data_IF_623540030863
#
_entry.id   IF_623540030863
#
_cell.length_a   1.000
_cell.length_b   1.000
_cell.length_c   1.000
_cell.angle_alpha   90.00
_cell.angle_beta   90.00
_cell.angle_gamma   90.00
#
_symmetry.space_group_name_H-M   'P 1'
#
loop_
_entity.id
_entity.type
_entity.pdbx_description
1 polymer ?
#
# COMPACT_ATOMS: atom_id res chain seq x y z
N UNK A 1 5.85 -28.82 27.42
CA UNK A 1 5.01 -29.22 28.61
C UNK A 1 3.94 -29.12 28.12
N UNK A 2 2.64 -30.28 28.43
CA UNK A 2 1.53 -30.51 27.57
C UNK A 2 0.69 -29.74 28.54
N UNK A 3 -0.48 -28.95 27.81
CA UNK A 3 -1.47 -27.87 28.85
C UNK A 3 -2.46 -29.35 28.32
N UNK A 4 -3.72 -29.57 29.45
CA UNK A 4 -4.43 -30.74 29.96
C UNK A 4 -5.51 -29.92 29.25
N UNK A 5 -6.12 -30.71 28.09
CA UNK A 5 -7.46 -30.39 27.47
C UNK A 5 -8.03 -30.51 28.42
N UNK A 6 -9.21 -29.74 29.18
CA UNK A 6 -10.04 -30.02 30.21
C UNK A 6 -11.15 -29.98 29.48
N UNK A 7 -11.62 -31.68 29.35
CA UNK A 7 -12.77 -32.40 29.03
C UNK A 7 -14.31 -31.44 29.97
N UNK A 8 -14.58 -30.01 30.24
CA UNK A 8 -15.89 -29.63 30.30
C UNK A 8 -16.57 -30.33 30.17
N UNK A 9 -17.86 -31.35 30.82
CA UNK A 9 -18.92 -31.84 29.89
C UNK A 9 -19.56 -31.17 30.00
N UNK A 10 -20.38 -30.15 28.53
CA UNK A 10 -21.25 -29.43 28.98
C UNK A 10 -22.27 -29.24 29.81
N UNK A 11 -22.09 -28.15 30.89
CA UNK A 11 -22.70 -27.65 32.09
C UNK A 11 -24.41 -27.76 31.48
N UNK A 12 -25.77 -28.52 31.56
CA UNK A 12 -26.92 -28.53 30.94
C UNK A 12 -27.42 -27.68 31.88
N UNK A 13 -28.04 -26.91 31.07
CA UNK A 13 -28.89 -25.70 32.22
C UNK A 13 -29.86 -26.51 32.92
N UNK A 14 -30.37 -25.83 34.24
CA UNK A 14 -30.88 -26.72 35.12
C UNK A 14 -32.33 -27.02 33.80
N UNK A 15 -32.74 -26.44 32.98
CA UNK A 15 -33.87 -26.29 32.28
C UNK A 15 -33.42 -27.48 31.68
N UNK A 16 -32.72 -28.00 30.81
CA UNK A 16 -32.03 -29.36 30.25
C UNK A 16 -32.06 -30.10 30.67
N UNK A 17 -31.49 -30.16 32.08
CA UNK A 17 -31.05 -30.99 33.02
C UNK A 17 -32.43 -31.91 33.17
N UNK A 18 -33.78 -31.12 33.52
CA UNK A 18 -34.78 -31.33 33.54
C UNK A 18 -35.49 -31.53 32.81
N UNK A 19 -35.21 -31.50 31.41
CA UNK A 19 -35.74 -32.06 30.14
C UNK A 19 -35.30 -33.49 29.95
N UNK A 20 -34.05 -33.86 30.60
CA UNK A 20 -33.16 -34.94 30.19
C UNK A 20 -33.71 -36.31 31.31
N UNK A 21 -34.11 -35.45 32.64
CA UNK A 21 -34.72 -36.35 33.47
C UNK A 21 -36.35 -36.76 33.16
N UNK A 22 -36.54 -36.20 32.98
CA UNK A 22 -38.25 -35.85 32.21
C UNK A 22 -38.36 -37.08 31.48
N UNK A 23 -37.58 -36.92 30.29
CA UNK A 23 -37.60 -37.95 29.55
C UNK A 23 -36.98 -39.39 29.33
N UNK A 24 -36.02 -39.64 30.55
CA UNK A 24 -35.39 -40.53 31.42
C UNK A 24 -36.39 -41.42 32.23
N UNK A 25 -38.01 -40.15 33.02
CA UNK A 25 -38.87 -41.21 33.46
C UNK A 25 -40.26 -41.26 32.56
N UNK A 26 -40.53 -40.50 31.10
CA UNK A 26 -41.28 -41.06 30.32
C UNK A 26 -41.02 -42.13 29.56
N UNK A 27 -39.51 -42.71 29.59
CA UNK A 27 -39.09 -43.69 28.80
C UNK A 27 -39.24 -44.61 29.78
N UNK A 28 -38.81 -45.11 30.77
CA UNK A 28 -39.38 -45.41 31.75
C UNK A 28 -40.67 -45.99 31.98
N UNK A 29 -41.71 -45.71 32.24
CA UNK A 29 -42.76 -45.43 32.10
C UNK A 29 -43.75 -46.51 31.20
N UNK A 30 -43.04 -45.97 29.78
CA UNK A 30 -43.28 -46.46 28.37
C UNK A 30 -42.95 -47.79 28.42
N UNK A 31 -41.74 -48.47 29.04
CA UNK A 31 -41.09 -49.77 29.26
C UNK A 31 -42.16 -50.17 30.16
N UNK A 32 -42.53 -49.29 31.40
CA UNK A 32 -43.10 -50.58 32.69
C UNK A 32 -44.79 -50.59 31.47
N UNK A 33 -45.45 -49.63 31.10
CA UNK A 33 -46.58 -49.92 30.38
C UNK A 33 -46.47 -50.55 29.10
N UNK A 34 -45.70 -50.70 28.30
CA UNK A 34 -45.18 -52.17 27.53
C UNK A 34 -45.35 -53.32 28.06
N UNK A 35 -44.88 -53.59 29.30
CA UNK A 35 -44.23 -54.60 29.98
C UNK A 35 -45.77 -54.96 30.85
N UNK A 36 -46.70 -54.52 31.32
CA UNK A 36 -47.84 -54.42 31.48
C UNK A 36 -49.19 -54.77 30.64
N UNK A 37 -48.66 -54.12 29.03
CA UNK A 37 -49.87 -54.89 28.50
C UNK A 37 -49.39 -56.39 27.91
N UNK A 38 -47.72 -56.49 27.70
CA UNK A 38 -47.84 -57.69 27.21
C UNK A 38 -47.72 -58.70 28.23
N UNK A 39 -47.99 -58.59 29.74
CA UNK A 39 -48.26 -59.79 30.78
C UNK A 39 -50.02 -60.11 30.55
N UNK A 40 -50.50 -58.54 30.50
CA UNK A 40 -52.28 -58.99 30.46
C UNK A 40 -52.25 -59.53 29.28
N UNK A 41 -51.73 -59.39 27.97
CA UNK A 41 -52.17 -60.24 26.48
C UNK A 41 -51.59 -61.19 26.99
N UNK A 42 -50.75 -61.92 27.85
CA UNK A 42 -50.21 -63.08 28.25
C UNK A 42 -51.46 -63.67 29.10
N UNK A 43 -51.67 -63.05 29.94
CA UNK A 43 -52.61 -63.65 31.01
C UNK A 43 -54.22 -63.71 30.28
N UNK A 44 -54.79 -63.27 29.53
CA UNK A 44 -56.12 -63.24 28.91
C UNK A 44 -55.82 -63.81 27.74
N UNK A 45 -55.32 -64.51 27.80
CA UNK A 45 -54.63 -65.91 26.70
C UNK A 45 -54.44 -67.24 27.15
N UNK A 46 -55.76 -67.43 28.15
CA UNK A 46 -55.19 -68.85 28.80
C UNK A 46 -56.01 -70.22 27.31
N UNK A 47 -55.43 -70.16 26.35
CA UNK A 47 -55.33 -71.49 25.98
C UNK A 47 -55.94 -71.98 24.72
N UNK A 48 -55.98 -71.72 23.74
CA UNK A 48 -56.17 -73.31 22.69
C UNK A 48 -54.59 -74.25 22.66
N UNK A 49 -54.40 -75.23 22.78
CA UNK A 49 -53.23 -76.12 22.70
C UNK A 49 -52.49 -75.61 22.04
N UNK A 50 -51.34 -75.42 22.53
CA UNK A 50 -49.58 -75.46 21.71
C UNK A 50 -49.71 -76.38 20.36
N UNK A 51 -49.86 -74.98 19.21
CA UNK A 51 -49.26 -75.00 18.15
C UNK A 51 -49.38 -73.78 17.84
N UNK A 52 -47.79 -73.38 17.68
CA UNK A 52 -47.36 -72.49 16.74
C UNK A 52 -47.54 -70.76 16.76
N UNK A 53 -47.59 -70.05 17.96
CA UNK A 53 -47.26 -69.03 17.63
C UNK A 53 -45.58 -69.46 18.27
N UNK A 54 -44.96 -69.25 17.00
CA UNK A 54 -42.94 -69.29 17.65
C UNK A 54 -42.28 -68.59 18.34
N UNK A 55 -41.98 -68.90 19.54
CA UNK A 55 -41.57 -67.36 20.23
C UNK A 55 -40.32 -67.22 19.84
N UNK A 56 -39.54 -68.52 19.57
CA UNK A 56 -38.38 -67.95 18.83
C UNK A 56 -38.47 -67.01 17.72
N UNK A 57 -39.53 -66.97 16.96
CA UNK A 57 -39.89 -66.25 15.77
C UNK A 57 -39.80 -64.84 16.19
N UNK A 58 -40.91 -64.78 17.35
CA UNK A 58 -41.23 -63.78 18.06
C UNK A 58 -39.35 -62.57 18.74
N UNK A 59 -39.31 -63.91 19.04
CA UNK A 59 -37.65 -63.21 20.19
C UNK A 59 -36.90 -62.83 18.66
N UNK A 60 -36.70 -63.50 17.95
CA UNK A 60 -35.80 -62.87 16.50
C UNK A 60 -35.99 -61.90 15.73
N UNK A 61 -37.21 -61.50 16.05
CA UNK A 61 -37.98 -60.23 15.68
C UNK A 61 -37.63 -58.83 16.85
N UNK A 62 -37.85 -59.32 17.50
CA UNK A 62 -37.60 -58.65 18.68
C UNK A 62 -35.84 -58.42 19.00
N UNK A 63 -35.18 -59.40 18.32
CA UNK A 63 -33.72 -58.93 18.35
C UNK A 63 -33.45 -58.56 16.88
N UNK A 64 -34.06 -58.09 16.31
CA UNK A 64 -33.74 -57.68 14.78
C UNK A 64 -34.40 -56.30 14.88
N UNK A 65 -35.75 -55.81 15.54
CA UNK A 65 -35.89 -54.66 16.10
C UNK A 65 -35.04 -54.07 16.83
N UNK A 66 -34.39 -54.88 18.15
CA UNK A 66 -33.20 -53.75 18.79
C UNK A 66 -31.91 -53.70 18.32
N UNK A 67 -31.50 -55.02 17.08
CA UNK A 67 -30.49 -54.34 16.75
C UNK A 67 -30.47 -53.03 15.64
N UNK A 68 -31.58 -53.11 14.90
CA UNK A 68 -32.10 -51.96 13.99
C UNK A 68 -32.02 -51.07 14.83
N UNK A 69 -32.71 -50.89 15.82
CA UNK A 69 -32.43 -49.49 17.08
C UNK A 69 -31.69 -48.98 17.68
N UNK A 70 -30.20 -49.92 17.92
CA UNK A 70 -28.78 -50.09 18.31
C UNK A 70 -28.05 -48.95 16.80
N UNK A 71 -28.30 -49.69 15.92
CA UNK A 71 -27.77 -49.46 14.61
C UNK A 71 -28.15 -48.17 14.13
N UNK A 72 -29.50 -47.85 13.84
CA UNK A 72 -30.13 -45.94 14.14
C UNK A 72 -29.28 -45.03 15.42
N UNK A 73 -29.29 -45.43 16.65
CA UNK A 73 -29.00 -44.73 17.16
C UNK A 73 -27.23 -44.35 17.31
N UNK A 74 -26.77 -45.48 17.11
CA UNK A 74 -24.95 -45.05 16.63
C UNK A 74 -24.92 -43.98 15.57
N UNK A 75 -25.67 -44.48 14.27
CA UNK A 75 -25.61 -43.52 13.26
C UNK A 75 -26.04 -42.14 13.83
N UNK A 76 -27.01 -41.85 14.41
CA UNK A 76 -27.61 -40.78 15.06
C UNK A 76 -26.44 -40.03 15.64
N UNK A 77 -25.75 -40.59 16.66
CA UNK A 77 -24.70 -40.20 17.29
C UNK A 77 -23.24 -39.58 16.87
N UNK A 78 -23.28 -40.92 15.53
CA UNK A 78 -21.97 -40.04 14.70
C UNK A 78 -22.55 -38.98 14.08
N UNK A 79 -23.95 -38.76 13.27
CA UNK A 79 -24.55 -37.54 12.72
C UNK A 79 -24.18 -36.28 13.54
N UNK A 80 -24.53 -36.47 15.38
CA UNK A 80 -24.43 -36.05 16.33
C UNK A 80 -22.70 -34.96 16.40
N UNK A 81 -22.39 -36.28 16.27
CA UNK A 81 -20.66 -35.93 16.47
C UNK A 81 -19.98 -35.08 15.21
N UNK A 82 -20.32 -35.62 14.52
CA UNK A 82 -19.98 -34.36 12.83
C UNK A 82 -20.46 -33.16 12.92
N UNK A 83 -21.97 -33.08 13.14
CA UNK A 83 -22.28 -31.80 13.29
C UNK A 83 -21.12 -30.56 13.38
N UNK A 84 -20.55 -30.82 14.91
CA UNK A 84 -19.69 -29.14 15.25
C UNK A 84 -18.76 -29.07 14.38
N UNK A 85 -18.04 -30.48 13.63
CA UNK A 85 -17.10 -30.21 12.92
C UNK A 85 -17.41 -29.38 11.51
N UNK A 86 -18.51 -29.77 11.18
CA UNK A 86 -18.96 -29.16 9.61
C UNK A 86 -19.36 -27.52 10.08
N UNK A 87 -19.85 -27.09 11.38
CA UNK A 87 -20.11 -26.03 11.69
C UNK A 87 -18.75 -25.07 11.72
N UNK A 88 -17.86 -25.90 12.23
CA UNK A 88 -16.26 -25.10 12.50
C UNK A 88 -15.92 -25.06 11.10
N UNK A 89 -15.85 -25.84 10.17
CA UNK A 89 -15.80 -25.84 8.77
C UNK A 89 -16.17 -24.84 8.46
N UNK A 90 -17.86 -24.66 8.13
CA UNK A 90 -18.50 -23.49 7.72
C UNK A 90 -17.82 -22.18 7.98
N UNK A 91 -17.80 -22.01 9.28
CA UNK A 91 -17.35 -20.68 9.88
C UNK A 91 -15.77 -20.57 9.50
N UNK A 92 -14.87 -21.13 9.73
CA UNK A 92 -13.49 -21.36 8.65
C UNK A 92 -13.41 -21.06 7.40
N UNK A 93 -14.01 -21.67 6.56
CA UNK A 93 -14.68 -21.20 5.11
C UNK A 93 -14.72 -19.64 5.06
N UNK A 94 -16.15 -19.18 5.37
CA UNK A 94 -16.31 -18.09 5.35
C UNK A 94 -15.29 -16.85 6.28
N UNK A 95 -14.85 -16.88 7.23
CA UNK A 95 -13.49 -16.30 7.48
C UNK A 95 -12.54 -16.25 6.73
N UNK A 96 -12.23 -17.51 5.66
CA UNK A 96 -10.92 -17.49 4.86
C UNK A 96 -11.30 -16.71 3.80
N UNK A 97 -12.75 -17.10 2.94
CA UNK A 97 -13.05 -15.87 2.06
C UNK A 97 -13.97 -14.24 2.14
N UNK A 98 -13.81 -14.24 3.60
CA UNK A 98 -13.40 -12.76 4.07
C UNK A 98 -11.78 -11.82 4.28
N UNK A 99 -11.25 -12.95 4.54
CA UNK A 99 -9.85 -12.81 4.64
C UNK A 99 -9.16 -12.52 3.38
N UNK A 100 -9.27 -13.32 2.68
CA UNK A 100 -9.14 -13.88 0.89
C UNK A 100 -9.63 -11.99 0.44
N UNK A 101 -10.98 -12.00 0.31
CA UNK A 101 -11.62 -10.35 -0.35
C UNK A 101 -10.52 -9.62 0.43
N UNK A 102 -10.45 -9.32 1.77
CA UNK A 102 -9.89 -8.12 2.65
C UNK A 102 -8.48 -7.99 2.13
N UNK A 103 -7.53 -9.30 1.13
CA UNK A 103 -6.49 -8.97 0.98
C UNK A 103 -6.09 -8.72 0.14
N UNK A 104 -7.16 -8.81 -1.05
CA UNK A 104 -7.49 -8.22 -2.62
C UNK A 104 -7.50 -7.25 -2.62
N UNK A 105 -8.80 -6.58 -1.94
CA UNK A 105 -8.59 -5.27 -1.12
C UNK A 105 -7.38 -4.65 -1.24
N UNK A 106 -6.83 -4.95 0.29
CA UNK A 106 -5.36 -4.39 0.70
C UNK A 106 -4.28 -4.26 -0.60
N UNK A 107 -4.41 -5.37 -1.29
CA UNK A 107 -3.55 -5.45 -3.07
C UNK A 107 -3.61 -4.32 -3.90
N UNK A 108 -5.29 -4.36 -3.72
CA UNK A 108 -5.53 -3.11 -4.84
C UNK A 108 -5.24 -1.50 -4.89
N UNK A 109 -5.31 -1.37 -2.84
CA UNK A 109 -5.13 0.07 -3.26
C UNK A 109 -3.46 0.03 -2.71
N UNK A 110 -2.66 -1.14 -2.13
CA UNK A 110 -1.23 -1.02 -2.73
C UNK A 110 -0.85 -0.26 -4.16
N UNK A 111 -1.71 -1.23 -4.89
CA UNK A 111 -1.39 -1.21 -6.63
C UNK A 111 -1.32 0.64 -6.80
N UNK A 112 -2.46 1.20 -6.28
CA UNK A 112 -3.20 2.11 -6.80
C UNK A 112 -2.65 3.13 -5.87
N UNK A 113 -1.90 3.02 -4.97
CA UNK A 113 -0.96 4.27 -4.50
C UNK A 113 0.12 4.15 -4.93
N UNK A 114 1.08 2.74 -5.48
CA UNK A 114 2.06 2.77 -6.28
C UNK A 114 2.23 3.59 -7.50
N UNK A 115 1.31 3.35 -8.18
CA UNK A 115 1.00 3.87 -9.05
C UNK A 115 1.27 5.86 -9.20
N UNK A 116 0.09 6.12 -8.18
CA UNK A 116 -0.02 7.25 -8.22
C UNK A 116 1.77 7.54 -7.72
N UNK A 117 2.13 7.28 -6.51
CA UNK A 117 3.48 7.82 -5.99
C UNK A 117 4.86 7.30 -7.23
N UNK A 118 4.79 6.78 -8.28
CA UNK A 118 5.54 6.86 -9.31
C UNK A 118 5.33 7.84 -10.23
N UNK A 119 3.92 8.42 -10.46
CA UNK A 119 3.34 9.54 -11.15
C UNK A 119 3.86 10.85 -10.39
N UNK A 120 3.68 10.77 -9.48
CA UNK A 120 3.86 11.87 -8.30
C UNK A 120 5.64 12.02 -8.67
N UNK A 121 6.64 11.34 -8.25
CA UNK A 121 7.84 10.98 -8.76
C UNK A 121 8.03 11.26 -9.66
N UNK A 122 7.35 11.31 -10.76
CA UNK A 122 7.80 11.57 -12.29
C UNK A 122 7.72 13.58 -12.67
N UNK A 123 6.60 13.65 -11.86
CA UNK A 123 6.36 14.69 -11.54
C UNK A 123 7.18 15.70 -10.91
N UNK A 124 7.99 15.52 -9.87
CA UNK A 124 9.19 16.26 -9.26
C UNK A 124 10.12 15.99 -9.70
N UNK A 125 10.42 14.62 -10.29
CA UNK A 125 11.69 14.76 -11.01
C UNK A 125 11.62 16.07 -12.72
N UNK A 126 10.80 15.86 -13.27
CA UNK A 126 10.66 16.89 -14.29
C UNK A 126 10.10 18.37 -13.76
N UNK A 127 9.87 18.71 -12.57
CA UNK A 127 9.64 20.01 -11.94
C UNK A 127 11.39 20.72 -11.33
N UNK A 128 11.79 19.62 -11.14
CA UNK A 128 13.05 19.72 -10.34
C UNK A 128 14.16 20.28 -11.38
N UNK A 129 13.88 19.47 -12.77
CA UNK A 129 15.01 19.61 -14.10
C UNK A 129 14.55 20.90 -14.34
N UNK A 130 13.04 21.30 -14.68
CA UNK A 130 12.50 22.59 -14.55
C UNK A 130 13.19 24.00 -14.18
N UNK A 131 13.26 23.44 -12.77
CA UNK A 131 13.99 24.61 -11.75
C UNK A 131 15.13 24.91 -12.19
N UNK A 132 15.98 23.55 -11.74
CA UNK A 132 17.57 23.80 -12.69
C UNK A 132 17.51 24.54 -13.51
N UNK A 133 16.91 24.73 -15.02
CA UNK A 133 16.93 24.94 -16.31
C UNK A 133 16.75 26.19 -16.01
N UNK A 134 15.51 27.44 -15.19
CA UNK A 134 15.05 28.53 -15.02
C UNK A 134 16.56 29.08 -14.16
N UNK A 135 16.72 28.61 -13.04
CA UNK A 135 17.92 28.97 -12.24
C UNK A 135 19.91 29.26 -13.42
N UNK A 136 19.83 28.35 -14.26
CA UNK A 136 20.82 28.30 -14.96
C UNK A 136 20.27 29.22 -16.13
N UNK A 137 19.32 29.58 -16.75
CA UNK A 137 19.09 31.08 -17.77
C UNK A 137 18.58 31.94 -16.56
N UNK A 138 18.78 32.26 -15.40
CA UNK A 138 18.62 33.38 -14.69
C UNK A 138 20.21 34.03 -14.24
N UNK A 139 21.20 32.52 -13.83
CA UNK A 139 22.67 32.68 -13.73
C UNK A 139 22.72 33.42 -15.01
N UNK A 140 22.92 32.76 -15.82
CA UNK A 140 23.19 33.28 -17.28
C UNK A 140 22.98 34.44 -17.86
N UNK A 141 21.75 35.16 -17.22
CA UNK A 141 21.17 36.65 -17.84
C UNK A 141 22.09 37.52 -16.77
N UNK A 142 22.20 36.93 -15.62
CA UNK A 142 22.74 37.80 -14.65
C UNK A 142 24.48 37.95 -15.02
N UNK A 143 24.95 36.87 -15.47
CA UNK A 143 26.26 37.06 -15.90
C UNK A 143 26.53 37.44 -17.41
N UNK A 144 25.37 37.52 -18.14
CA UNK A 144 25.38 38.46 -19.70
C UNK A 144 25.31 40.11 -19.09
N UNK A 145 24.29 40.48 -17.94
CA UNK A 145 24.05 41.92 -17.97
C UNK A 145 25.74 42.48 -17.40
N UNK A 146 26.01 41.60 -16.35
CA UNK A 146 27.40 41.78 -15.76
C UNK A 146 28.39 42.22 -16.53
N UNK A 147 28.57 41.94 -17.66
CA UNK A 147 29.69 41.44 -18.57
C UNK A 147 29.19 42.84 -19.16
N UNK A 148 28.27 43.28 -19.77
CA UNK A 148 27.75 44.29 -20.40
C UNK A 148 28.34 45.48 -19.95
N UNK A 149 27.66 45.48 -18.73
CA UNK A 149 27.98 46.73 -17.50
C UNK A 149 29.71 47.09 -17.53
N UNK A 150 30.32 45.98 -17.36
CA UNK A 150 31.72 45.77 -17.23
C UNK A 150 31.82 46.66 -18.80
N UNK A 151 32.07 46.16 -19.60
CA UNK A 151 32.49 46.09 -20.96
C UNK A 151 32.22 47.58 -21.36
N UNK A 152 30.67 48.01 -20.86
CA UNK A 152 30.64 49.74 -21.19
C UNK A 152 31.46 50.98 -20.20
N UNK A 153 31.73 50.48 -18.54
CA UNK A 153 32.92 51.00 -18.08
C UNK A 153 33.84 51.19 -18.33
N UNK A 154 34.75 50.25 -18.43
CA UNK A 154 35.96 50.13 -19.45
C UNK A 154 35.75 50.73 -20.99
N UNK A 155 35.03 50.64 -21.81
CA UNK A 155 34.66 51.85 -23.04
C UNK A 155 35.20 53.50 -22.54
N UNK A 156 33.75 53.83 -21.46
CA UNK A 156 34.32 55.12 -20.84
C UNK A 156 35.38 55.41 -20.50
N UNK A 157 36.07 54.30 -19.33
CA UNK A 157 37.61 54.80 -19.32
C UNK A 157 38.70 54.98 -20.23
N UNK A 158 38.29 53.91 -21.19
CA UNK A 158 39.48 54.32 -22.42
C UNK A 158 39.09 55.93 -23.30
N UNK A 159 38.09 55.70 -23.19
CA UNK A 159 37.36 57.07 -24.05
C UNK A 159 38.07 58.38 -23.05
N UNK A 160 37.95 58.35 -21.70
CA UNK A 160 38.41 59.28 -21.16
C UNK A 160 40.09 59.07 -21.38
N UNK A 161 40.93 58.23 -21.28
CA UNK A 161 42.26 58.03 -21.29
C UNK A 161 42.96 58.76 -22.46
N UNK A 162 42.05 58.02 -23.68
CA UNK A 162 42.24 58.59 -24.92
C UNK A 162 42.07 60.19 -24.90
N UNK A 163 41.08 60.79 -24.21
CA UNK A 163 40.53 62.17 -24.10
C UNK A 163 42.13 62.92 -23.26
N UNK A 164 42.22 62.48 -22.56
CA UNK A 164 43.51 63.08 -21.49
C UNK A 164 44.78 63.18 -22.19
N UNK A 165 45.35 61.77 -23.18
CA UNK A 165 46.03 61.07 -24.18
C UNK A 165 46.25 62.49 -25.08
N UNK A 166 45.14 62.54 -26.30
CA UNK A 166 44.94 63.30 -27.46
C UNK A 166 45.38 65.10 -26.58
N UNK A 167 44.76 64.91 -25.50
CA UNK A 167 44.84 66.69 -25.69
C UNK A 167 46.38 66.56 -24.83
N UNK A 168 46.86 65.83 -24.25
CA UNK A 168 48.55 65.66 -23.29
C UNK A 168 49.25 66.06 -24.68
N UNK A 169 48.93 65.12 -26.03
CA UNK A 169 49.28 64.85 -27.26
C UNK A 169 49.48 66.64 -28.26
N UNK A 170 48.01 67.13 -28.29
CA UNK A 170 47.84 68.51 -28.57
C UNK A 170 48.58 69.17 -28.02
N UNK A 171 48.95 69.57 -27.00
CA UNK A 171 49.34 70.08 -25.64
C UNK A 171 51.51 70.13 -26.21
N UNK A 172 51.60 68.90 -26.30
CA UNK A 172 53.28 68.43 -27.04
C UNK A 172 53.35 68.94 -28.12
N UNK A 173 52.65 68.65 -28.88
CA UNK A 173 52.67 69.27 -30.24
C UNK A 173 52.61 70.64 -30.94
N UNK A 174 52.21 71.18 -30.08
CA UNK A 174 51.69 72.68 -30.29
C UNK A 174 53.14 73.12 -29.29
N UNK A 175 53.68 72.76 -28.28
CA UNK A 175 54.56 73.05 -27.56
C UNK A 175 56.05 72.99 -28.75
N UNK A 176 56.09 71.65 -29.04
CA UNK A 176 57.36 71.58 -29.82
C UNK A 176 57.14 72.41 -31.49
N UNK A 177 56.03 72.35 -31.98
CA UNK A 177 55.72 73.27 -33.10
C UNK A 177 55.94 74.57 -32.87
N UNK A 178 55.94 75.46 -31.49
CA UNK A 178 55.67 76.68 -31.28
C UNK A 178 57.76 76.57 -30.95
N UNK A 179 58.18 76.25 -30.37
CA UNK A 179 59.52 76.03 -30.12
C UNK A 179 60.72 76.12 -31.44
N UNK A 180 60.30 74.96 -32.35
CA UNK A 180 60.95 74.90 -33.23
C UNK A 180 60.87 76.27 -34.22
N UNK A 181 59.46 76.63 -34.80
CA UNK A 181 59.60 78.05 -35.29
C UNK A 181 60.09 79.21 -34.89
N UNK A 182 59.72 79.17 -33.35
CA UNK A 182 60.39 80.24 -32.66
C UNK A 182 61.78 80.35 -32.83
N UNK A 183 62.73 79.40 -33.31
CA UNK A 183 63.97 78.61 -32.54
C UNK A 183 64.85 79.42 -33.79
N UNK A 184 64.22 80.14 -35.14
CA UNK A 184 64.74 80.88 -35.85
C UNK A 184 65.68 79.54 -36.97
N UNK A 185 65.26 78.44 -36.84
CA UNK A 185 65.90 77.32 -37.53
C UNK A 185 64.85 77.42 -39.32
N UNK A 186 65.38 77.20 -40.31
CA UNK A 186 64.30 77.21 -41.91
C UNK A 186 63.87 75.53 -41.84
N UNK A 187 63.09 75.48 -40.77
CA UNK A 187 61.76 74.63 -40.84
C UNK A 187 61.28 73.88 -42.18
N UNK A 188 61.14 75.35 -42.68
CA UNK A 188 60.30 75.41 -44.31
C UNK A 188 61.10 73.97 -45.04
N UNK A 189 62.17 74.18 -45.46
CA UNK A 189 62.90 73.24 -46.14
C UNK A 189 63.30 72.08 -45.80
N UNK A 190 63.04 71.47 -44.17
CA UNK A 190 63.29 70.10 -43.71
C UNK A 190 61.98 69.88 -43.89
N UNK A 191 61.78 68.73 -44.40
CA UNK A 191 60.26 67.51 -44.80
C UNK A 191 60.34 67.13 -43.13
N UNK A 192 60.66 66.63 -42.58
CA UNK A 192 60.43 65.80 -41.31
C UNK A 192 60.34 67.16 -39.56
N UNK A 193 60.75 68.50 -40.04
CA UNK A 193 60.62 69.88 -39.61
C UNK A 193 58.92 70.19 -39.92
N UNK A 194 58.86 70.26 -41.16
CA UNK A 194 57.64 70.49 -41.79
C UNK A 194 56.52 70.46 -41.36
N UNK A 195 56.65 68.22 -41.33
CA UNK A 195 55.82 67.54 -40.68
C UNK A 195 55.35 67.70 -39.36
N UNK A 196 56.69 68.06 -38.90
CA UNK A 196 56.25 67.71 -37.12
C UNK A 196 55.22 69.21 -36.85
N UNK A 197 55.77 70.32 -37.54
CA UNK A 197 55.20 72.07 -37.32
C UNK A 197 53.28 72.15 -37.72
N UNK A 198 53.70 71.50 -38.96
CA UNK A 198 52.29 71.64 -39.25
C UNK A 198 51.63 70.36 -39.24
N UNK A 199 49.76 70.53 -38.60
CA UNK A 199 49.19 69.43 -39.01
C UNK A 199 48.74 69.00 -39.58
N UNK A 200 49.10 67.97 -40.05
CA UNK A 200 47.86 66.93 -41.40
C UNK A 200 46.94 66.96 -40.48
N UNK A 201 45.72 67.74 -41.79
CA UNK A 201 44.71 67.86 -41.09
C UNK A 201 43.94 66.45 -41.25
N UNK A 202 43.47 66.34 -40.10
CA UNK A 202 42.25 64.98 -40.16
C UNK A 202 42.87 63.60 -40.64
#
# INVERSE_FOLDING_TARGET
MTSMVSTRSPAFSWTEAQVLELYDKLHELHLEFALLKAQQEYLSNELPGVDGVDIDEMQKHLLEAKAGLSLRNDVLKSVMDLLPYIQQREIAAVEAAMHSSNSQQARGRLAELEVETRQISHQNVDLAAEVLRLAEKTHQNETATVDNERLKRETVSLEHELKTSRQRWKVMKGTASAIVAGSGIDWARNERLRDMVLDSAD
#
